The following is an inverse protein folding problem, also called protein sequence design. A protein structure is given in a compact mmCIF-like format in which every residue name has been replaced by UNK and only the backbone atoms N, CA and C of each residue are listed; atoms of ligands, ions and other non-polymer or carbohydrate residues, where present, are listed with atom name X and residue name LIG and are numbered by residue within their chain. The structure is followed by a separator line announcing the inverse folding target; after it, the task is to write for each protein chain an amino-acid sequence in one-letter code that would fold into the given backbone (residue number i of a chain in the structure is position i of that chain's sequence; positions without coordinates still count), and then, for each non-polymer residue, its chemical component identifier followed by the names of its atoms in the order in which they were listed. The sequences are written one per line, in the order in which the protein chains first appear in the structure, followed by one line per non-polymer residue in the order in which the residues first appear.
data_IF_430069524066
#
_entry.id   IF_430069524066
#
_cell.length_a   1.000
_cell.length_b   1.000
_cell.length_c   1.000
_cell.angle_alpha   90.00
_cell.angle_beta   90.00
_cell.angle_gamma   90.00
#
_symmetry.space_group_name_H-M   'P 1'
#
loop_
_entity.id
_entity.type
_entity.pdbx_description
1 polymer ?
#
# COMPACT_ATOMS: atom_id res chain seq x y z
N UNK A 1 -44.43 54.71 59.07
CA UNK A 1 -45.09 54.02 60.32
C UNK A 1 -45.57 52.83 59.40
N UNK A 2 -45.46 51.51 59.88
CA UNK A 2 -46.43 50.45 59.42
C UNK A 2 -48.02 50.50 59.90
N UNK A 3 -48.40 50.57 58.36
CA UNK A 3 -50.21 49.72 58.81
C UNK A 3 -50.54 48.97 59.64
N UNK A 4 -51.13 49.11 60.87
CA UNK A 4 -51.53 48.05 61.53
C UNK A 4 -53.21 48.04 61.38
N UNK A 5 -53.29 46.58 61.02
CA UNK A 5 -54.73 46.20 61.39
C UNK A 5 -54.84 46.03 62.24
N UNK A 6 -56.65 46.22 62.51
CA UNK A 6 -56.98 46.29 63.48
C UNK A 6 -58.56 45.35 63.27
N UNK A 7 -59.36 44.03 63.83
CA UNK A 7 -60.36 43.71 63.65
C UNK A 7 -61.11 43.78 64.90
N UNK A 8 -62.57 44.14 64.85
CA UNK A 8 -63.55 44.87 65.87
C UNK A 8 -63.82 43.73 66.61
N UNK A 9 -63.88 42.95 67.78
CA UNK A 9 -64.53 42.36 68.61
C UNK A 9 -65.07 42.34 69.00
N UNK A 10 -66.86 41.74 68.95
CA UNK A 10 -68.05 41.61 68.92
C UNK A 10 -68.23 41.96 70.37
N UNK A 11 -67.58 40.90 71.18
CA UNK A 11 -67.78 40.12 72.88
C UNK A 11 -67.34 41.44 73.76
N UNK A 12 -66.10 42.11 73.27
CA UNK A 12 -65.36 43.13 73.97
C UNK A 12 -65.20 44.39 73.88
N UNK A 13 -66.66 44.45 72.60
CA UNK A 13 -66.47 46.50 72.05
C UNK A 13 -65.30 46.99 71.90
N UNK A 14 -64.04 45.67 71.61
CA UNK A 14 -62.91 46.90 71.53
C UNK A 14 -62.19 46.28 70.28
N UNK A 15 -61.17 47.38 69.02
CA UNK A 15 -60.56 47.15 68.14
C UNK A 15 -59.49 46.31 68.54
N UNK A 16 -58.89 45.29 68.55
CA UNK A 16 -57.83 44.19 68.59
C UNK A 16 -57.14 44.28 67.76
N UNK A 17 -55.32 44.50 67.71
CA UNK A 17 -54.62 43.99 66.74
C UNK A 17 -54.23 43.22 66.21
N UNK A 18 -54.39 42.91 65.26
CA UNK A 18 -53.93 41.74 63.76
C UNK A 18 -52.69 41.41 64.20
N UNK A 19 -52.24 40.95 65.33
CA UNK A 19 -50.99 40.05 65.02
C UNK A 19 -50.45 39.26 64.27
N UNK A 20 -49.06 39.08 63.54
CA UNK A 20 -49.04 38.12 62.57
C UNK A 20 -48.57 37.31 63.56
N UNK A 21 -49.20 35.57 63.15
CA UNK A 21 -48.70 34.54 64.08
C UNK A 21 -47.58 34.44 63.11
N UNK A 22 -46.84 33.43 63.60
CA UNK A 22 -44.97 33.15 63.47
C UNK A 22 -45.21 32.15 62.23
N UNK A 23 -46.34 31.68 62.99
CA UNK A 23 -46.68 30.30 61.84
C UNK A 23 -46.75 30.71 60.19
N UNK A 24 -47.86 32.09 59.72
CA UNK A 24 -47.71 33.04 58.96
C UNK A 24 -46.28 33.70 58.03
N UNK A 25 -45.48 33.42 58.92
CA UNK A 25 -44.08 34.16 58.60
C UNK A 25 -43.00 33.08 57.99
N UNK A 26 -43.10 31.78 59.27
CA UNK A 26 -42.66 30.90 58.33
C UNK A 26 -42.93 29.92 57.56
N UNK A 27 -44.10 30.23 57.11
CA UNK A 27 -45.19 29.66 55.65
C UNK A 27 -44.60 30.71 54.53
N UNK A 28 -44.67 31.57 54.84
CA UNK A 28 -44.35 32.23 53.34
C UNK A 28 -42.58 32.31 53.33
N UNK A 29 -42.16 32.04 54.24
CA UNK A 29 -40.53 32.01 54.07
C UNK A 29 -40.41 30.59 53.36
N UNK A 30 -40.79 29.48 54.07
CA UNK A 30 -41.05 28.12 53.29
C UNK A 30 -41.91 28.16 51.81
N UNK A 31 -42.81 28.49 51.30
CA UNK A 31 -42.69 29.23 50.16
C UNK A 31 -41.75 29.92 49.27
N UNK A 32 -41.12 30.87 49.47
CA UNK A 32 -40.16 31.40 49.06
C UNK A 32 -38.61 30.83 48.63
N UNK A 33 -38.65 29.84 49.81
CA UNK A 33 -37.18 28.90 49.34
C UNK A 33 -37.74 27.91 48.42
N UNK A 34 -39.26 27.16 48.63
CA UNK A 34 -39.47 26.17 47.65
C UNK A 34 -39.63 26.94 46.14
N UNK A 35 -39.78 28.03 45.89
CA UNK A 35 -40.13 28.43 44.74
C UNK A 35 -38.72 28.76 43.74
N UNK A 36 -37.87 29.53 44.79
CA UNK A 36 -36.34 29.77 44.44
C UNK A 36 -35.89 28.62 44.06
N UNK A 37 -35.76 27.31 44.91
CA UNK A 37 -35.03 25.94 44.54
C UNK A 37 -35.87 25.39 43.38
N UNK A 38 -36.86 25.45 43.46
CA UNK A 38 -37.94 24.85 41.98
C UNK A 38 -37.40 25.71 40.86
N UNK A 39 -37.29 27.42 40.88
CA UNK A 39 -36.67 28.06 39.94
C UNK A 39 -35.32 27.74 39.40
N UNK A 40 -34.18 27.45 40.52
CA UNK A 40 -33.07 27.40 40.18
C UNK A 40 -32.95 25.99 39.61
N UNK A 41 -33.96 24.93 39.81
CA UNK A 41 -33.44 23.34 39.48
C UNK A 41 -34.19 23.80 37.91
N UNK A 42 -35.11 24.21 37.83
CA UNK A 42 -35.83 24.89 36.06
C UNK A 42 -34.81 24.82 35.55
N UNK A 43 -34.37 26.15 36.12
CA UNK A 43 -32.85 27.16 34.68
C UNK A 43 -31.46 26.26 34.83
N UNK A 44 -31.42 25.56 35.57
CA UNK A 44 -30.05 24.36 35.75
C UNK A 44 -30.53 23.24 34.52
N UNK A 45 -31.76 23.02 34.84
CA UNK A 45 -32.35 21.59 33.53
C UNK A 45 -32.32 22.68 31.93
N UNK A 46 -32.78 23.55 32.29
CA UNK A 46 -32.50 24.63 30.42
C UNK A 46 -31.31 24.59 30.12
N UNK A 47 -30.53 25.29 31.12
CA UNK A 47 -29.45 25.45 31.09
C UNK A 47 -28.27 24.23 30.38
N UNK A 48 -28.33 23.01 31.23
CA UNK A 48 -28.08 21.77 30.67
C UNK A 48 -28.26 21.20 29.05
N UNK A 49 -29.67 21.67 28.63
CA UNK A 49 -30.49 21.39 27.65
C UNK A 49 -30.41 22.33 26.33
N UNK A 50 -29.54 23.59 26.69
CA UNK A 50 -29.79 24.28 25.85
C UNK A 50 -27.92 24.96 25.35
N UNK A 51 -27.54 24.77 24.43
CA UNK A 51 -25.97 25.07 24.00
C UNK A 51 -26.05 26.32 24.35
N UNK A 52 -26.33 27.45 24.78
CA UNK A 52 -26.34 28.67 25.13
C UNK A 52 -25.40 29.41 26.39
N UNK A 53 -24.68 28.57 26.72
CA UNK A 53 -23.45 28.60 27.45
C UNK A 53 -22.45 27.70 27.32
N UNK A 54 -21.56 26.96 26.83
CA UNK A 54 -20.71 25.48 26.78
C UNK A 54 -19.62 26.43 27.72
N UNK A 55 -18.92 25.36 27.97
CA UNK A 55 -17.85 24.95 29.02
C UNK A 55 -16.45 25.28 28.37
N UNK A 56 -15.74 25.86 28.55
CA UNK A 56 -14.38 25.89 28.06
C UNK A 56 -13.96 24.49 27.73
N UNK A 57 -14.16 23.83 28.48
CA UNK A 57 -13.54 21.99 28.71
C UNK A 57 -14.39 21.28 27.22
N UNK A 58 -15.60 21.34 27.21
CA UNK A 58 -16.49 21.42 26.12
C UNK A 58 -15.96 22.17 24.80
N UNK A 59 -15.42 22.93 24.94
CA UNK A 59 -15.12 23.34 23.48
C UNK A 59 -13.87 23.09 23.17
N UNK A 60 -13.31 22.88 24.65
CA UNK A 60 -11.64 22.34 23.78
C UNK A 60 -12.12 20.49 23.33
N UNK A 61 -12.82 20.01 24.17
CA UNK A 61 -12.95 18.57 23.61
C UNK A 61 -13.75 18.87 21.96
N UNK A 62 -14.79 19.33 21.77
CA UNK A 62 -15.50 20.25 20.75
C UNK A 62 -13.91 20.09 19.06
N UNK A 63 -13.25 20.77 19.48
CA UNK A 63 -11.99 21.24 18.78
C UNK A 63 -11.43 19.95 18.84
N UNK A 64 -11.03 19.16 19.68
CA UNK A 64 -9.97 17.79 19.39
C UNK A 64 -10.99 17.03 18.96
N UNK A 65 -11.95 16.77 19.00
CA UNK A 65 -13.22 15.72 18.17
C UNK A 65 -13.27 16.28 16.45
N UNK A 66 -13.40 17.53 16.23
CA UNK A 66 -13.31 17.70 14.85
C UNK A 66 -11.89 18.05 14.37
N UNK A 67 -10.60 18.23 15.31
CA UNK A 67 -8.98 17.69 14.72
C UNK A 67 -9.24 15.94 14.21
N UNK A 68 -9.74 15.18 15.26
CA UNK A 68 -9.44 13.83 15.14
C UNK A 68 -10.52 13.37 13.48
N UNK A 69 -11.37 14.05 13.28
CA UNK A 69 -12.36 13.62 12.12
C UNK A 69 -11.50 14.31 10.63
N UNK A 70 -10.98 15.22 10.94
CA UNK A 70 -9.89 15.52 9.98
C UNK A 70 -8.64 14.47 9.66
N UNK A 71 -7.98 14.35 11.05
CA UNK A 71 -7.05 13.30 10.32
C UNK A 71 -7.62 12.30 9.84
N UNK A 72 -8.55 11.50 10.39
CA UNK A 72 -9.22 10.37 9.99
C UNK A 72 -9.42 10.29 8.38
N UNK A 73 -10.09 11.37 8.13
CA UNK A 73 -10.49 11.90 6.86
C UNK A 73 -9.22 12.02 5.94
N UNK A 74 -8.40 12.53 6.22
CA UNK A 74 -6.71 12.39 5.47
C UNK A 74 -5.50 10.98 5.60
N UNK A 75 -6.54 10.13 6.56
CA UNK A 75 -6.00 9.00 6.57
C UNK A 75 -6.46 8.43 5.68
N UNK A 76 -8.00 8.18 5.60
CA UNK A 76 -8.47 7.60 4.44
C UNK A 76 -8.15 8.03 2.91
N UNK A 77 -7.82 9.07 3.03
CA UNK A 77 -7.28 9.83 1.36
C UNK A 77 -5.95 9.28 1.36
N UNK A 78 -5.22 9.12 1.87
CA UNK A 78 -3.90 8.61 1.76
C UNK A 78 -4.04 7.07 1.76
N UNK A 79 -5.50 5.95 2.30
CA UNK A 79 -4.97 5.04 1.87
C UNK A 79 -5.73 4.75 0.29
N UNK A 80 -6.40 5.67 0.16
CA UNK A 80 -6.92 5.43 -1.13
C UNK A 80 -5.94 5.47 -1.96
N UNK A 81 -5.23 6.20 -2.10
CA UNK A 81 -3.75 6.76 -2.50
C UNK A 81 -2.84 5.32 -2.75
N UNK A 82 -2.62 5.33 -1.44
CA UNK A 82 -1.75 3.82 -1.61
C UNK A 82 -2.38 2.79 -2.43
N UNK A 83 -3.99 2.39 -2.49
CA UNK A 83 -4.84 1.48 -3.24
C UNK A 83 -4.27 1.32 -4.33
N UNK A 84 -4.53 2.72 -4.94
CA UNK A 84 -4.51 3.25 -6.31
C UNK A 84 -2.88 2.83 -7.07
N UNK A 85 -2.01 3.53 -6.38
CA UNK A 85 -0.83 2.93 -6.66
C UNK A 85 -0.29 1.74 -6.60
N UNK A 86 -0.63 0.79 -5.44
CA UNK A 86 -0.94 -0.78 -5.46
C UNK A 86 -1.35 -1.10 -6.81
N UNK A 87 -2.51 -1.46 -7.16
CA UNK A 87 -3.19 -1.22 -8.50
C UNK A 87 -2.44 -0.97 -10.10
N UNK A 88 -1.86 -0.05 -9.80
CA UNK A 88 -0.99 0.42 -11.18
C UNK A 88 0.19 -0.03 -11.21
N UNK A 89 0.55 -0.85 -9.97
CA UNK A 89 2.13 -1.80 -9.56
C UNK A 89 1.38 -2.75 -9.97
N UNK A 90 0.18 -3.53 -9.53
CA UNK A 90 -0.59 -5.12 -9.53
C UNK A 90 -0.29 -4.90 -11.09
N UNK A 91 -0.95 -4.55 -12.38
CA UNK A 91 -1.20 -4.33 -13.31
C UNK A 91 -0.11 -4.01 -13.98
N UNK A 92 0.72 -3.16 -13.96
CA UNK A 92 2.04 -3.22 -14.61
C UNK A 92 3.19 -4.47 -14.63
N UNK A 93 3.06 -5.35 -13.40
CA UNK A 93 3.46 -6.63 -12.90
C UNK A 93 2.86 -7.42 -13.95
N UNK A 94 1.58 -7.85 -14.05
CA UNK A 94 1.22 -8.45 -14.36
C UNK A 94 1.13 -8.04 -16.19
N UNK A 95 0.85 -7.02 -16.96
CA UNK A 95 0.69 -6.39 -18.05
C UNK A 95 2.23 -6.57 -18.50
N UNK A 96 3.21 -6.11 -18.34
CA UNK A 96 4.31 -5.60 -18.21
C UNK A 96 5.55 -6.44 -18.12
N UNK A 97 6.07 -6.51 -16.91
CA UNK A 97 7.13 -7.55 -16.51
C UNK A 97 6.65 -9.35 -16.49
N UNK A 98 5.51 -9.60 -15.87
CA UNK A 98 5.16 -11.05 -16.24
C UNK A 98 4.83 -11.28 -17.86
N UNK A 99 4.63 -10.22 -18.32
CA UNK A 99 4.13 -10.57 -20.09
C UNK A 99 6.02 -10.58 -20.74
N UNK A 100 6.62 -9.72 -20.47
CA UNK A 100 8.14 -9.55 -20.48
C UNK A 100 9.14 -11.33 -20.57
N UNK A 101 9.06 -11.51 -19.43
CA UNK A 101 9.36 -12.64 -19.03
C UNK A 101 8.94 -13.87 -18.96
N UNK A 102 7.72 -14.22 -19.65
CA UNK A 102 6.74 -14.80 -19.93
C UNK A 102 6.10 -15.73 -18.63
N UNK A 103 6.16 -15.06 -17.69
CA UNK A 103 5.28 -15.56 -16.54
C UNK A 103 4.24 -15.48 -16.32
N UNK A 104 3.79 -16.54 -15.92
CA UNK A 104 1.86 -16.43 -15.37
C UNK A 104 1.81 -15.28 -14.71
N UNK A 105 0.29 -14.49 -15.10
CA UNK A 105 0.28 -13.46 -14.10
C UNK A 105 -0.55 -14.03 -12.86
N UNK A 106 -0.38 -12.93 -12.03
CA UNK A 106 -1.28 -13.23 -10.57
C UNK A 106 -2.75 -13.09 -10.74
N UNK A 107 -3.58 -13.97 -9.86
CA UNK A 107 -4.97 -13.96 -9.92
C UNK A 107 -5.32 -12.52 -8.79
N UNK A 108 -6.55 -12.01 -8.91
CA UNK A 108 -6.81 -11.16 -7.92
C UNK A 108 -7.24 -11.73 -6.76
N UNK A 109 -7.74 -13.02 -7.08
CA UNK A 109 -8.01 -13.50 -5.93
C UNK A 109 -6.55 -14.09 -4.97
N UNK A 110 -5.66 -14.19 -5.35
CA UNK A 110 -4.32 -14.70 -4.50
C UNK A 110 -3.92 -13.58 -4.00
N UNK A 111 -3.87 -12.42 -4.70
CA UNK A 111 -3.70 -11.37 -4.17
C UNK A 111 -4.49 -10.90 -3.01
N UNK A 112 -5.89 -11.38 -2.98
CA UNK A 112 -6.51 -10.86 -1.86
C UNK A 112 -7.33 -11.94 -1.18
N UNK A 113 -6.78 -12.81 -1.11
CA UNK A 113 -6.55 -14.43 -0.44
C UNK A 113 -6.00 -14.12 1.33
N UNK A 114 -6.46 -14.82 2.19
CA UNK A 114 -6.03 -14.66 3.51
C UNK A 114 -6.45 -13.98 4.53
N UNK A 115 -8.00 -13.62 4.28
CA UNK A 115 -8.70 -12.88 5.12
C UNK A 115 -10.02 -13.54 5.67
N UNK A 116 -9.81 -14.72 5.83
CA UNK A 116 -10.90 -15.71 6.71
C UNK A 116 -10.48 -15.49 8.48
N UNK A 117 -11.20 -15.74 9.32
CA UNK A 117 -11.49 -15.72 10.22
C UNK A 117 -12.38 -14.77 11.42
N UNK A 118 -13.53 -15.80 12.24
CA UNK A 118 -14.78 -14.97 12.44
C UNK A 118 -14.27 -13.95 13.59
N UNK A 119 -12.84 -14.02 13.98
CA UNK A 119 -12.66 -13.49 15.73
C UNK A 119 -11.25 -12.27 15.47
N UNK A 120 -11.00 -11.98 13.95
CA UNK A 120 -9.68 -11.03 13.88
C UNK A 120 -10.08 -9.38 14.39
N UNK A 121 -11.17 -9.49 14.45
CA UNK A 121 -11.54 -7.68 15.35
C UNK A 121 -12.27 -7.61 16.10
N UNK A 122 -12.45 -8.77 16.76
CA UNK A 122 -13.02 -8.64 18.01
C UNK A 122 -12.49 -8.40 19.35
N UNK A 123 -11.15 -7.68 19.08
CA UNK A 123 -10.60 -7.18 20.32
C UNK A 123 -11.35 -5.57 19.68
N UNK A 124 -11.49 -5.22 18.58
CA UNK A 124 -12.13 -3.91 18.34
C UNK A 124 -13.51 -3.68 18.90
N UNK A 125 -14.45 -4.49 19.32
CA UNK A 125 -15.95 -4.35 19.70
C UNK A 125 -16.04 -3.95 20.83
N UNK A 126 -14.93 -3.21 21.78
CA UNK A 126 -15.51 -2.93 23.04
C UNK A 126 -15.35 -0.73 22.68
N UNK A 127 -15.48 -0.56 21.45
CA UNK A 127 -15.49 0.60 21.09
C UNK A 127 -16.83 1.60 20.00
N UNK A 128 -17.49 2.54 20.59
CA UNK A 128 -18.05 3.39 20.23
C UNK A 128 -18.71 3.36 18.53
N UNK A 129 -17.35 3.53 17.94
CA UNK A 129 -17.11 3.79 16.56
C UNK A 129 -16.26 2.41 15.88
N UNK A 130 -16.96 1.86 16.39
CA UNK A 130 -17.03 -0.17 16.33
C UNK A 130 -16.50 -0.58 14.25
N UNK A 131 -18.04 -0.03 13.70
CA UNK A 131 -17.66 -0.56 12.50
C UNK A 131 -17.00 0.39 11.17
N UNK A 132 -16.82 1.56 11.90
CA UNK A 132 -15.07 2.27 11.56
C UNK A 132 -13.88 1.73 11.22
N UNK A 133 -13.70 1.66 12.82
CA UNK A 133 -12.36 1.52 12.99
C UNK A 133 -12.30 -0.05 12.17
N UNK A 134 -13.15 -1.27 12.41
CA UNK A 134 -12.81 -2.48 11.77
C UNK A 134 -13.13 -2.30 10.54
N UNK A 135 -13.81 -1.26 9.55
CA UNK A 135 -13.65 -1.21 8.34
C UNK A 135 -12.93 -0.42 7.85
N UNK A 136 -11.86 0.58 8.56
CA UNK A 136 -10.07 0.77 8.22
C UNK A 136 -9.72 -0.35 8.89
N UNK A 137 -9.06 -0.90 9.72
CA UNK A 137 -8.74 -1.87 9.70
C UNK A 137 -8.38 -3.06 9.01
N UNK A 138 -9.45 -3.34 8.75
CA UNK A 138 -9.73 -4.66 7.60
C UNK A 138 -9.33 -4.21 6.25
N UNK A 139 -9.12 -2.65 5.89
CA UNK A 139 -8.40 -2.10 4.26
C UNK A 139 -7.44 -2.10 4.06
N UNK A 140 -6.89 -2.10 5.67
CA UNK A 140 -5.33 -1.69 5.94
C UNK A 140 -4.52 -3.22 5.61
N UNK A 141 -5.25 -3.86 6.45
CA UNK A 141 -5.08 -5.24 6.51
C UNK A 141 -4.41 -6.07 4.99
N UNK A 142 -6.14 -5.82 4.02
CA UNK A 142 -5.79 -6.14 2.80
C UNK A 142 -4.73 -5.67 2.11
N UNK A 143 -4.57 -3.85 1.86
CA UNK A 143 -3.42 -3.28 1.37
C UNK A 143 -1.88 -3.92 1.85
N UNK A 144 -1.62 -4.46 2.81
CA UNK A 144 -0.40 -5.00 3.92
C UNK A 144 -0.22 -6.57 2.91
N UNK A 145 -1.04 -7.12 2.74
CA UNK A 145 -1.32 -8.66 2.27
C UNK A 145 -0.88 -8.12 0.50
N UNK A 146 -1.38 -7.00 0.04
CA UNK A 146 -1.49 -7.51 -1.26
C UNK A 146 0.13 -6.97 -1.48
N UNK A 147 0.60 -5.35 -0.64
CA UNK A 147 2.10 -4.94 -1.03
C UNK A 147 2.89 -6.06 -0.77
N UNK A 148 2.40 -7.09 0.61
CA UNK A 148 3.09 -8.46 0.17
C UNK A 148 3.66 -9.32 -0.67
N UNK A 149 2.30 -9.60 -1.28
CA UNK A 149 2.42 -10.57 -2.65
C UNK A 149 3.25 -9.45 -3.66
N UNK A 150 2.73 -7.88 -3.73
CA UNK A 150 3.34 -7.73 -4.69
C UNK A 150 4.85 -7.65 -4.74
N UNK A 151 5.41 -7.15 -3.04
CA UNK A 151 6.62 -7.01 -3.26
C UNK A 151 7.77 -8.89 -3.17
N UNK A 152 7.12 -9.86 -2.98
CA UNK A 152 7.46 -10.97 -3.50
C UNK A 152 7.64 -11.33 -5.17
N UNK A 153 6.58 -10.59 -5.56
CA UNK A 153 6.40 -11.00 -7.47
C UNK A 153 7.54 -10.09 -7.74
N UNK A 154 8.18 -9.01 -7.56
CA UNK A 154 9.42 -8.41 -8.00
C UNK A 154 10.60 -8.92 -7.64
N UNK A 155 10.49 -9.54 -6.48
CA UNK A 155 11.64 -10.48 -6.38
C UNK A 155 12.21 -11.28 -7.75
N UNK A 156 10.94 -12.09 -7.88
CA UNK A 156 10.73 -13.31 -8.48
C UNK A 156 10.75 -13.00 -9.52
N UNK A 157 10.46 -11.70 -10.54
CA UNK A 157 10.78 -11.05 -11.82
C UNK A 157 12.17 -10.47 -11.64
N UNK A 158 12.98 -9.93 -10.92
CA UNK A 158 14.05 -9.45 -10.48
C UNK A 158 15.31 -10.83 -10.85
N UNK A 159 14.90 -11.90 -10.67
CA UNK A 159 15.50 -12.86 -10.66
C UNK A 159 15.55 -13.42 -12.05
N UNK A 160 14.36 -13.62 -12.75
CA UNK A 160 14.01 -13.74 -14.27
C UNK A 160 14.84 -12.35 -15.07
N UNK A 161 15.26 -11.70 -14.83
CA UNK A 161 16.38 -10.64 -15.33
C UNK A 161 17.22 -11.21 -15.39
N UNK A 162 17.65 -11.47 -14.47
CA UNK A 162 18.99 -11.98 -14.25
C UNK A 162 19.83 -13.47 -15.26
N UNK A 163 18.56 -13.86 -15.03
CA UNK A 163 18.78 -15.80 -15.45
C UNK A 163 18.31 -15.24 -17.05
N UNK A 164 18.09 -13.83 -17.79
CA UNK A 164 17.94 -13.65 -19.25
C UNK A 164 18.58 -12.77 -19.36
N UNK A 165 19.32 -12.16 -18.47
CA UNK A 165 20.75 -11.35 -18.51
C UNK A 165 21.61 -12.32 -19.12
N UNK A 166 21.78 -13.50 -18.47
CA UNK A 166 22.67 -14.32 -18.26
C UNK A 166 23.14 -15.18 -19.86
N UNK A 167 21.55 -15.83 -20.43
CA UNK A 167 21.11 -16.20 -21.44
C UNK A 167 22.01 -15.37 -22.73
N UNK A 168 21.37 -13.62 -22.43
CA UNK A 168 21.80 -13.15 -23.50
C UNK A 168 22.94 -13.01 -23.83
N UNK A 169 23.63 -13.09 -22.67
CA UNK A 169 25.46 -12.82 -22.89
C UNK A 169 25.82 -13.91 -23.14
N UNK A 170 25.51 -15.46 -23.27
CA UNK A 170 26.16 -16.71 -23.65
C UNK A 170 25.31 -16.77 -24.86
N UNK A 171 24.28 -15.72 -25.35
CA UNK A 171 24.05 -16.18 -26.94
C UNK A 171 25.19 -15.97 -28.19
N UNK A 172 26.00 -16.95 -28.74
CA UNK A 172 27.04 -16.14 -30.02
C UNK A 172 26.08 -15.16 -30.69
N UNK A 173 26.46 -13.98 -30.54
CA UNK A 173 25.57 -13.24 -31.04
C UNK A 173 26.42 -11.86 -31.93
N UNK A 174 27.69 -11.89 -31.80
CA UNK A 174 28.94 -11.37 -31.84
C UNK A 174 29.91 -11.73 -33.31
N UNK A 175 30.38 -11.01 -34.44
CA UNK A 175 31.22 -11.16 -35.23
C UNK A 175 32.67 -11.60 -34.42
N UNK A 176 33.04 -12.74 -34.43
CA UNK A 176 34.76 -13.29 -33.95
C UNK A 176 35.72 -12.28 -34.23
N UNK A 177 35.62 -11.94 -35.59
CA UNK A 177 36.66 -10.72 -36.15
C UNK A 177 36.29 -9.42 -36.53
N UNK A 178 36.96 -8.38 -36.00
CA UNK A 178 36.62 -7.31 -36.38
C UNK A 178 36.35 -6.74 -37.97
N UNK A 179 35.39 -5.73 -38.79
CA UNK A 179 35.22 -5.54 -39.77
C UNK A 179 36.29 -5.07 -40.37
N UNK A 180 37.19 -3.99 -39.65
CA UNK A 180 38.66 -3.08 -40.28
C UNK A 180 39.69 -4.69 -40.30
N UNK A 181 39.23 -5.61 -40.15
CA UNK A 181 40.39 -6.61 -40.34
C UNK A 181 40.51 -7.45 -41.32
N UNK A 182 39.11 -7.48 -41.81
CA UNK A 182 38.60 -8.45 -42.59
C UNK A 182 39.30 -8.38 -43.66
N UNK A 183 39.90 -8.92 -44.71
CA UNK A 183 39.54 -8.69 -45.96
C UNK A 183 38.40 -9.22 -47.07
N UNK A 184 37.69 -9.87 -46.86
CA UNK A 184 36.53 -10.08 -47.40
C UNK A 184 35.79 -11.56 -46.72
N UNK A 185 34.22 -11.42 -46.96
CA UNK A 185 33.65 -13.01 -46.37
C UNK A 185 34.49 -14.02 -47.67
N UNK A 186 35.03 -14.96 -46.81
CA UNK A 186 34.91 -16.34 -47.92
C UNK A 186 34.06 -16.96 -48.55
N UNK A 187 33.58 -17.48 -47.41
CA UNK A 187 32.09 -18.24 -47.57
C UNK A 187 31.46 -18.58 -46.77
N UNK A 188 30.23 -18.61 -46.89
CA UNK A 188 29.12 -18.78 -45.59
C UNK A 188 28.94 -20.09 -45.54
N UNK A 189 27.75 -20.09 -44.76
CA UNK A 189 26.89 -21.81 -44.20
C UNK A 189 26.15 -22.09 -45.02
N UNK A 190 26.38 -23.13 -45.94
CA UNK A 190 25.55 -23.78 -46.22
C UNK A 190 25.74 -24.72 -47.65
N UNK A 191 25.24 -25.66 -48.41
CA UNK A 191 26.01 -26.06 -49.66
C UNK A 191 26.81 -25.38 -50.63
N UNK A 192 27.89 -26.08 -50.52
CA UNK A 192 29.36 -25.15 -51.96
C UNK A 192 30.00 -26.41 -52.31
N UNK A 193 30.82 -26.46 -53.57
CA UNK A 193 31.75 -27.19 -54.00
C UNK A 193 32.71 -26.88 -53.36
N UNK A 194 32.97 -27.95 -52.82
CA UNK A 194 34.13 -28.32 -52.28
C UNK A 194 35.26 -27.70 -52.96
N UNK A 195 36.60 -26.95 -51.97
CA UNK A 195 38.02 -26.67 -53.16
C UNK A 195 38.73 -27.54 -53.42
N UNK A 196 38.89 -28.77 -52.52
CA UNK A 196 39.70 -29.78 -52.93
C UNK A 196 38.77 -30.60 -54.11
N UNK A 197 38.08 -31.08 -54.02
CA UNK A 197 37.11 -32.12 -54.80
C UNK A 197 36.13 -32.20 -55.65
N UNK A 198 35.84 -30.62 -55.62
CA UNK A 198 34.82 -30.25 -56.29
C UNK A 198 33.53 -30.68 -56.36
N UNK A 199 33.16 -31.72 -55.05
CA UNK A 199 31.74 -32.13 -55.21
C UNK A 199 30.91 -31.49 -54.18
N UNK A 200 29.40 -31.22 -54.20
CA UNK A 200 28.62 -30.96 -53.08
C UNK A 200 29.00 -31.24 -51.36
N UNK A 201 29.26 -30.22 -50.79
CA UNK A 201 29.54 -30.25 -49.22
C UNK A 201 28.98 -29.14 -48.58
N UNK A 202 28.02 -29.50 -47.90
CA UNK A 202 27.71 -28.70 -46.47
C UNK A 202 28.66 -28.58 -45.69
N UNK A 203 28.54 -27.01 -45.82
CA UNK A 203 29.58 -25.75 -44.84
C UNK A 203 28.88 -25.90 -43.41
N UNK A 204 29.16 -26.18 -42.79
CA UNK A 204 28.17 -25.76 -41.31
C UNK A 204 28.88 -25.19 -40.11
N UNK A 205 29.86 -23.96 -40.86
CA UNK A 205 29.90 -22.82 -40.60
C UNK A 205 30.39 -21.69 -41.64
N UNK A 206 31.32 -20.49 -41.39
CA UNK A 206 31.33 -19.22 -41.78
C UNK A 206 33.15 -19.06 -41.77
N UNK A 207 33.50 -18.72 -43.26
CA UNK A 207 35.07 -18.43 -43.36
C UNK A 207 35.18 -17.02 -43.38
N UNK A 208 36.11 -16.53 -42.36
CA UNK A 208 36.70 -15.20 -43.06
C UNK A 208 38.32 -15.17 -42.92
N UNK A 209 38.16 -14.33 -43.87
CA UNK A 209 39.51 -13.93 -44.70
C UNK A 209 40.22 -12.64 -43.79
N UNK A 210 41.22 -13.04 -43.38
CA UNK A 210 41.68 -12.32 -42.49
C UNK A 210 44.04 -12.15 -42.33
N UNK A 211 44.33 -11.00 -42.06
CA UNK A 211 45.74 -11.41 -42.04
C UNK A 211 46.18 -12.15 -40.50
N UNK A 212 47.51 -12.89 -40.64
CA UNK A 212 47.47 -13.81 -39.93
C UNK A 212 48.39 -12.76 -38.61
N UNK A 213 47.91 -13.20 -37.56
CA UNK A 213 47.89 -12.41 -36.44
C UNK A 213 46.96 -11.02 -35.89
N UNK A 214 45.83 -11.30 -36.96
CA UNK A 214 44.49 -10.92 -36.75
C UNK A 214 43.91 -11.06 -35.17
N UNK A 215 43.72 -10.41 -34.02
CA UNK A 215 42.64 -11.38 -33.24
C UNK A 215 41.46 -11.37 -33.23
N UNK A 216 41.00 -12.69 -32.31
CA UNK A 216 39.74 -13.26 -32.70
C UNK A 216 39.47 -13.41 -31.12
N UNK A 217 37.94 -12.90 -31.30
CA UNK A 217 37.14 -12.82 -29.74
C UNK A 217 35.99 -13.76 -30.04
N UNK A 218 35.81 -14.15 -28.59
CA UNK A 218 34.60 -14.83 -28.19
C UNK A 218 32.83 -14.35 -28.41
N UNK A 219 32.95 -14.58 -29.18
CA UNK A 219 30.97 -14.82 -30.14
C UNK A 219 30.23 -14.32 -28.96
N UNK A 220 30.50 -14.76 -27.80
CA UNK A 220 29.47 -14.81 -26.31
C UNK A 220 30.45 -14.77 -25.43
N UNK A 221 29.57 -14.78 -24.43
CA UNK A 221 30.51 -15.40 -23.29
C UNK A 221 29.96 -16.95 -22.55
N UNK A 222 31.78 -17.57 -22.16
CA UNK A 222 31.47 -18.60 -22.03
C UNK A 222 32.69 -19.24 -21.46
N UNK A 223 32.92 -20.74 -21.06
CA UNK A 223 34.22 -21.33 -21.03
C UNK A 223 34.81 -22.25 -22.21
N UNK A 224 36.72 -22.11 -22.26
CA UNK A 224 36.62 -22.62 -22.84
C UNK A 224 36.89 -24.18 -22.51
N UNK A 225 36.46 -25.11 -23.42
CA UNK A 225 36.27 -26.44 -23.27
C UNK A 225 37.56 -27.37 -24.36
N UNK A 226 37.71 -26.65 -25.15
CA UNK A 226 39.18 -27.54 -25.89
C UNK A 226 40.18 -26.62 -26.28
N UNK A 227 41.26 -26.00 -26.28
CA UNK A 227 42.26 -25.29 -27.08
C UNK A 227 43.61 -26.28 -27.51
N UNK A 228 43.33 -26.61 -28.41
CA UNK A 228 44.59 -27.44 -29.14
C UNK A 228 44.78 -27.72 -30.60
N UNK A 229 45.07 -28.33 -31.37
CA UNK A 229 45.25 -28.50 -32.42
C UNK A 229 45.26 -30.28 -33.36
N UNK A 230 44.78 -30.83 -32.20
CA UNK A 230 44.22 -32.44 -32.55
C UNK A 230 43.16 -32.57 -33.23
N UNK A 231 42.02 -32.04 -33.78
CA UNK A 231 41.15 -31.92 -34.46
C UNK A 231 41.36 -32.20 -35.90
N UNK A 232 41.52 -33.07 -36.35
CA UNK A 232 41.83 -33.40 -37.83
C UNK A 232 41.14 -32.73 -38.61
N UNK A 233 41.58 -31.66 -39.85
CA UNK A 233 41.16 -30.56 -40.45
C UNK A 233 40.67 -29.46 -40.11
N UNK A 234 40.97 -28.94 -39.04
CA UNK A 234 40.50 -28.11 -38.44
C UNK A 234 41.74 -26.58 -37.79
N UNK A 235 42.69 -27.30 -37.74
CA UNK A 235 44.37 -27.20 -37.28
C UNK A 235 44.27 -26.71 -35.55
N UNK A 236 44.90 -25.64 -35.79
CA UNK A 236 44.66 -24.70 -34.07
C UNK A 236 43.39 -24.61 -34.14
N UNK A 237 42.89 -24.63 -33.02
CA UNK A 237 41.28 -24.28 -32.75
C UNK A 237 40.71 -24.33 -31.37
N UNK A 238 39.57 -23.21 -31.26
CA UNK A 238 39.11 -22.83 -29.80
C UNK A 238 38.09 -23.27 -29.97
N UNK A 239 37.51 -24.45 -28.79
CA UNK A 239 35.71 -24.44 -28.49
C UNK A 239 35.50 -23.68 -27.25
N UNK A 240 34.16 -23.37 -26.94
CA UNK A 240 33.42 -22.44 -26.00
C UNK A 240 32.29 -23.27 -25.87
N UNK A 241 32.31 -24.04 -25.05
CA UNK A 241 31.06 -23.73 -24.51
C UNK A 241 30.07 -22.48 -23.18
N UNK A 242 29.04 -21.97 -24.38
CA UNK A 242 28.73 -21.08 -23.90
C UNK A 242 27.41 -21.51 -23.12
N UNK A 243 27.32 -22.81 -22.42
CA UNK A 243 25.51 -22.55 -22.11
C UNK A 243 24.57 -22.91 -22.65
N UNK A 244 23.65 -23.40 -22.09
CA UNK A 244 21.98 -23.37 -22.59
C UNK A 244 21.96 -24.03 -24.04
N UNK A 245 23.01 -24.93 -24.65
CA UNK A 245 22.68 -25.55 -25.58
C UNK A 245 23.66 -24.81 -26.87
N UNK A 246 24.68 -23.87 -26.28
CA UNK A 246 25.81 -23.17 -27.39
C UNK A 246 26.58 -23.96 -27.19
N UNK A 247 27.73 -24.02 -28.21
CA UNK A 247 28.91 -24.41 -28.17
C UNK A 247 29.93 -23.73 -29.61
#
# INVERSE_FOLDING_TARGET
MSKVKYYYDPDTLSYRKIEPKKSRRYRNIAFFVLGSFLFGLLSLVLLMNTNLINTPRELSLQREVKNYELQFELLNRKMRQMEEVLANIEERDNNIYRLYFEANPIPEEQRRAGFGGVNRYKSLEGFNNLEMVIATTKRLDIIKKQMAIQSKSLDEITKLAEEKEKLLMAIPAIQPVKNENLKHMASGYGWRSDPFTKARKMHRGMDFSAPQGTPIYASGDGKITRADNNSSGYGKHIRIDHGYGYM
#
